data_IF_629493224432
#
_entry.id   IF_629493224432
#
_cell.length_a   1.000
_cell.length_b   1.000
_cell.length_c   1.000
_cell.angle_alpha   90.00
_cell.angle_beta   90.00
_cell.angle_gamma   90.00
#
_symmetry.space_group_name_H-M   'P 1'
#
loop_
_entity.id
_entity.type
_entity.pdbx_description
1 polymer ?
#
# COMPACT_ATOMS: atom_id res chain seq x y z
N UNK A 1 2.10 62.64 57.86
CA UNK A 1 2.98 61.81 56.55
C UNK A 1 1.78 60.52 55.86
N UNK A 2 1.69 60.94 55.24
CA UNK A 2 0.97 60.30 54.20
C UNK A 2 1.37 59.58 53.24
N UNK A 3 1.51 58.27 53.17
CA UNK A 3 2.21 57.19 52.33
C UNK A 3 1.11 56.78 51.07
N UNK A 4 1.59 57.74 49.97
CA UNK A 4 0.65 57.12 48.75
C UNK A 4 1.49 55.50 48.17
N UNK A 5 0.48 54.89 48.48
CA UNK A 5 0.70 53.04 47.51
C UNK A 5 0.62 53.56 46.10
N UNK A 6 1.26 53.68 45.22
CA UNK A 6 1.23 53.05 43.98
C UNK A 6 0.56 52.07 43.45
N UNK A 7 -0.57 51.40 43.05
CA UNK A 7 -0.83 50.79 42.61
C UNK A 7 -0.64 50.47 41.05
N UNK A 8 0.60 49.51 40.56
CA UNK A 8 0.97 49.17 39.63
C UNK A 8 -0.19 48.30 38.92
N UNK A 9 -1.01 48.73 38.09
CA UNK A 9 -1.74 47.71 37.21
C UNK A 9 -1.17 46.77 35.56
N UNK A 10 -0.67 45.74 36.30
CA UNK A 10 0.06 45.25 35.01
C UNK A 10 -0.64 44.68 34.19
N UNK A 11 -0.83 44.99 33.03
CA UNK A 11 -1.91 44.89 32.32
C UNK A 11 -1.10 43.14 31.26
N UNK A 12 -1.74 42.23 31.54
CA UNK A 12 -1.22 40.90 30.51
C UNK A 12 -1.96 40.92 29.47
N UNK A 13 -1.52 41.22 28.63
CA UNK A 13 -2.02 40.82 27.04
C UNK A 13 -1.83 39.78 26.75
N UNK A 14 -3.11 38.82 27.13
CA UNK A 14 -3.22 37.43 25.72
C UNK A 14 -3.36 37.47 24.63
N UNK A 15 -1.44 37.18 23.74
CA UNK A 15 -1.94 36.99 22.66
C UNK A 15 -2.78 35.54 22.43
N UNK A 16 -3.52 35.45 22.00
CA UNK A 16 -4.30 34.28 21.70
C UNK A 16 -4.13 34.26 19.85
N UNK A 17 -2.89 33.44 20.23
CA UNK A 17 -1.95 32.61 18.51
C UNK A 17 -3.20 31.85 18.15
N UNK A 18 -4.09 32.51 17.39
CA UNK A 18 -4.77 31.72 16.32
C UNK A 18 -3.93 30.45 15.47
N UNK A 19 -3.72 28.89 15.84
CA UNK A 19 -2.96 28.09 15.24
C UNK A 19 -3.87 28.19 13.98
N UNK A 20 -4.17 28.51 12.99
CA UNK A 20 -4.75 28.70 12.23
C UNK A 20 -4.61 26.68 11.29
N UNK A 21 -5.08 25.79 11.82
CA UNK A 21 -5.31 24.18 11.37
C UNK A 21 -5.03 24.84 9.64
N UNK A 22 -3.87 25.05 9.10
CA UNK A 22 -4.03 25.18 7.61
C UNK A 22 -4.11 23.32 6.97
N UNK A 23 -5.16 22.82 6.70
CA UNK A 23 -5.51 21.46 5.60
C UNK A 23 -4.29 21.38 5.04
N UNK A 24 -3.52 20.76 5.14
CA UNK A 24 -2.53 20.21 4.10
C UNK A 24 -3.76 19.52 2.90
N UNK A 25 -3.59 20.51 1.94
CA UNK A 25 -4.11 19.57 0.46
C UNK A 25 -3.97 18.11 0.29
N UNK A 26 -4.60 17.64 0.17
CA UNK A 26 -4.74 16.41 -0.06
C UNK A 26 -3.67 15.62 -1.38
N UNK A 27 -2.81 14.88 -1.34
CA UNK A 27 -1.60 14.78 -2.56
C UNK A 27 -2.38 13.81 -3.28
N UNK A 28 -2.75 13.89 -4.43
CA UNK A 28 -2.81 12.31 -5.00
C UNK A 28 -1.61 11.95 -5.77
N UNK A 29 -1.99 10.72 -6.00
CA UNK A 29 -0.56 9.72 -6.57
C UNK A 29 -0.15 10.54 -8.02
N UNK A 30 -0.81 11.20 -8.99
CA UNK A 30 -0.49 11.66 -10.15
C UNK A 30 0.06 13.13 -9.96
N UNK A 31 0.13 13.72 -8.90
CA UNK A 31 1.04 14.71 -8.22
C UNK A 31 2.47 14.39 -8.34
N UNK A 32 2.61 13.06 -7.76
CA UNK A 32 4.42 12.57 -7.59
C UNK A 32 5.09 12.76 -8.94
N UNK A 33 6.29 12.96 -8.30
CA UNK A 33 7.34 13.16 -9.37
C UNK A 33 7.47 11.71 -10.37
N UNK A 34 8.07 11.98 -11.69
CA UNK A 34 7.89 10.66 -12.22
C UNK A 34 9.46 10.17 -12.32
N UNK A 35 9.40 8.95 -12.52
CA UNK A 35 10.94 8.35 -12.89
C UNK A 35 12.27 8.44 -11.23
N UNK A 36 11.22 8.51 -10.44
CA UNK A 36 11.76 8.78 -8.67
C UNK A 36 11.48 7.83 -7.83
N UNK A 37 12.09 7.67 -6.58
CA UNK A 37 11.60 6.67 -5.80
C UNK A 37 10.70 7.40 -5.12
N UNK A 38 9.67 7.11 -4.16
CA UNK A 38 8.59 7.80 -3.89
C UNK A 38 8.73 7.30 -2.12
N UNK A 39 8.94 8.90 -1.50
CA UNK A 39 8.94 8.72 0.22
C UNK A 39 7.30 8.51 0.42
N UNK A 40 6.44 7.09 1.15
CA UNK A 40 4.84 7.53 1.42
C UNK A 40 5.06 8.06 2.41
N UNK A 41 3.62 8.38 2.81
CA UNK A 41 3.06 8.96 4.13
C UNK A 41 3.19 8.01 4.95
N UNK A 42 2.50 8.64 6.24
CA UNK A 42 2.90 7.62 7.71
C UNK A 42 1.24 7.01 7.13
N UNK A 43 1.17 5.64 7.52
CA UNK A 43 -0.47 5.02 7.23
C UNK A 43 -1.62 6.04 7.76
N UNK A 44 -2.81 6.05 7.37
CA UNK A 44 -3.04 6.68 7.91
C UNK A 44 -4.51 6.43 9.38
N UNK A 45 -4.07 7.10 10.39
CA UNK A 45 -4.51 6.36 11.76
C UNK A 45 -5.56 6.70 12.43
N UNK A 46 -6.54 7.42 11.34
CA UNK A 46 -7.85 8.28 11.65
C UNK A 46 -8.64 7.00 10.80
N UNK A 47 -8.17 6.23 10.81
CA UNK A 47 -8.94 5.15 9.47
C UNK A 47 -9.96 4.78 10.59
N UNK A 48 -10.83 4.87 11.00
CA UNK A 48 -12.03 4.52 12.27
C UNK A 48 -13.20 3.47 12.03
N UNK A 49 -12.95 2.52 11.31
CA UNK A 49 -13.98 1.79 10.86
C UNK A 49 -14.62 0.56 11.93
N UNK A 50 -15.22 0.14 12.54
CA UNK A 50 -15.88 -0.79 13.60
C UNK A 50 -15.13 -2.32 12.28
N UNK A 51 -14.46 -3.58 12.71
CA UNK A 51 -14.37 -4.73 12.15
C UNK A 51 -14.95 -5.24 11.48
N UNK A 52 -16.13 -5.90 12.24
CA UNK A 52 -17.35 -6.10 11.48
C UNK A 52 -17.58 -5.70 10.17
N UNK A 53 -17.91 -4.42 10.35
CA UNK A 53 -18.20 -3.63 9.41
C UNK A 53 -17.58 -3.63 8.56
N UNK A 54 -16.52 -3.38 8.71
CA UNK A 54 -15.47 -3.73 7.27
C UNK A 54 -15.71 -5.35 6.53
N UNK A 55 -15.87 -6.14 7.55
CA UNK A 55 -16.42 -7.09 6.96
C UNK A 55 -17.42 -7.57 6.01
N UNK A 56 -18.33 -6.92 6.49
CA UNK A 56 -19.85 -7.10 6.03
C UNK A 56 -19.46 -6.26 4.34
N UNK A 57 -18.70 -5.08 4.97
CA UNK A 57 -18.85 -4.17 3.41
C UNK A 57 -17.63 -4.81 2.51
N UNK A 58 -16.75 -5.58 2.73
CA UNK A 58 -15.27 -6.56 2.02
C UNK A 58 -16.40 -7.57 0.58
N UNK A 59 -16.10 -6.75 -0.21
CA UNK A 59 -16.56 -7.52 -1.45
C UNK A 59 -15.40 -7.67 -3.06
N UNK A 60 -15.32 -8.65 -4.01
CA UNK A 60 -14.04 -8.21 -5.14
C UNK A 60 -15.09 -7.20 -5.93
N UNK A 61 -14.42 -6.09 -6.30
CA UNK A 61 -14.49 -5.18 -7.46
C UNK A 61 -13.99 -5.45 -8.51
N UNK A 62 -14.41 -5.51 -9.91
CA UNK A 62 -14.54 -5.50 -11.02
C UNK A 62 -14.35 -4.21 -11.90
N UNK A 63 -14.39 -3.18 -12.02
CA UNK A 63 -15.05 -1.92 -13.04
C UNK A 63 -14.98 -0.76 -11.30
N UNK A 64 -13.55 -0.54 -12.15
CA UNK A 64 -13.42 1.07 -11.22
C UNK A 64 -13.50 2.33 -12.03
N UNK A 65 -13.96 3.11 -11.21
CA UNK A 65 -14.10 4.73 -11.98
C UNK A 65 -12.19 5.09 -12.01
N UNK A 66 -12.49 6.17 -12.90
CA UNK A 66 -11.46 7.26 -13.04
C UNK A 66 -10.76 8.01 -12.10
N UNK A 67 -11.61 7.94 -10.63
CA UNK A 67 -11.13 8.71 -9.55
C UNK A 67 -9.85 8.23 -8.94
N UNK A 68 -8.88 9.23 -9.07
CA UNK A 68 -7.87 9.11 -8.76
C UNK A 68 -7.77 8.89 -6.85
N UNK A 69 -6.55 8.01 -6.14
CA UNK A 69 -5.89 7.43 -4.92
C UNK A 69 -5.12 8.13 -4.60
N UNK A 70 -5.67 8.99 -3.79
CA UNK A 70 -4.36 9.44 -2.87
C UNK A 70 -3.42 8.98 -2.37
N UNK A 71 -1.89 9.65 -2.22
CA UNK A 71 -0.76 9.33 -1.59
C UNK A 71 -1.15 8.32 -0.53
N UNK A 72 -1.88 8.92 0.67
CA UNK A 72 -2.22 8.44 1.80
C UNK A 72 -3.07 7.60 1.99
N UNK A 73 -3.88 7.09 1.14
CA UNK A 73 -4.54 6.01 0.87
C UNK A 73 -3.97 4.54 0.24
N UNK A 74 -3.15 5.06 -0.43
CA UNK A 74 -1.98 3.87 -0.81
C UNK A 74 -1.06 3.63 -0.54
N UNK A 75 -0.34 4.83 0.56
CA UNK A 75 0.55 4.54 1.79
C UNK A 75 -0.18 3.58 2.62
N UNK A 76 -1.35 3.92 3.11
CA UNK A 76 -2.52 2.89 4.35
C UNK A 76 -2.64 2.07 3.76
N UNK A 77 -2.94 1.32 2.37
CA UNK A 77 -2.59 0.15 1.99
C UNK A 77 -1.95 -0.72 1.89
N UNK A 78 -0.84 -0.12 1.41
CA UNK A 78 0.83 -0.78 1.42
C UNK A 78 1.00 -1.35 3.05
N UNK A 79 1.37 0.13 4.21
CA UNK A 79 1.26 -0.60 5.31
C UNK A 79 0.76 -1.68 5.85
N UNK A 80 -0.89 -1.71 5.61
CA UNK A 80 -2.12 -2.68 6.31
C UNK A 80 -1.45 -4.06 5.57
N UNK A 81 -1.21 -3.98 4.58
CA UNK A 81 -0.97 -5.35 3.63
C UNK A 81 0.06 -6.10 3.83
N UNK A 82 1.10 -5.34 3.84
CA UNK A 82 2.30 -5.90 4.60
C UNK A 82 3.72 -4.99 5.03
N UNK A 83 3.38 -3.79 5.52
CA UNK A 83 4.15 -2.65 6.83
C UNK A 83 4.89 -3.26 8.05
N UNK A 84 5.84 -2.84 8.18
CA UNK A 84 6.66 -2.76 9.73
C UNK A 84 5.60 -2.46 10.97
N UNK A 85 5.18 -2.89 11.47
CA UNK A 85 3.99 -2.52 12.72
C UNK A 85 5.13 -3.12 14.32
N UNK A 86 6.02 -3.84 14.03
CA UNK A 86 6.61 -3.95 15.78
C UNK A 86 8.50 -3.33 15.51
N UNK A 87 8.79 -2.58 16.77
CA UNK A 87 10.34 -2.29 16.85
C UNK A 87 10.71 -3.43 16.29
N UNK A 88 11.04 -4.99 16.42
CA UNK A 88 11.41 -5.62 16.21
C UNK A 88 11.54 -6.24 14.58
N UNK A 89 10.72 -5.42 13.42
CA UNK A 89 10.94 -5.13 12.53
C UNK A 89 10.14 -6.28 11.50
N UNK A 90 8.93 -6.73 12.65
CA UNK A 90 7.78 -7.71 12.10
C UNK A 90 6.96 -6.74 11.48
N UNK A 91 6.23 -7.38 10.93
CA UNK A 91 5.39 -7.26 9.61
C UNK A 91 3.68 -7.21 9.98
N UNK A 92 2.62 -6.32 9.71
CA UNK A 92 1.24 -6.79 9.65
C UNK A 92 0.70 -8.03 9.17
N UNK A 93 1.17 -8.73 8.19
CA UNK A 93 1.18 -9.91 7.65
C UNK A 93 2.09 -11.00 8.42
N UNK A 94 1.74 -11.96 8.91
CA UNK A 94 2.53 -13.15 9.14
C UNK A 94 3.41 -13.75 7.93
N UNK A 95 4.83 -14.20 8.01
CA UNK A 95 5.67 -14.41 7.19
C UNK A 95 6.19 -15.96 7.84
N UNK A 96 6.69 -17.02 7.67
CA UNK A 96 7.05 -18.35 7.83
C UNK A 96 8.22 -18.16 8.01
N UNK A 97 9.14 -18.61 9.10
CA UNK A 97 10.57 -18.28 9.70
C UNK A 97 11.36 -16.70 9.80
N UNK A 98 10.23 -16.11 9.90
CA UNK A 98 10.50 -14.81 9.90
C UNK A 98 10.59 -14.08 8.45
N UNK A 99 10.88 -14.64 7.28
CA UNK A 99 11.70 -14.44 6.61
C UNK A 99 10.38 -13.16 5.43
N UNK A 100 10.87 -12.10 4.61
CA UNK A 100 10.15 -11.53 3.94
C UNK A 100 9.85 -12.05 2.34
N UNK A 101 9.19 -13.28 2.66
CA UNK A 101 8.94 -14.46 1.56
C UNK A 101 8.37 -13.09 0.19
N UNK A 102 7.51 -12.81 0.81
CA UNK A 102 6.63 -11.64 -0.59
C UNK A 102 7.53 -10.41 -0.93
N UNK A 103 7.67 -10.19 -1.87
CA UNK A 103 7.82 -8.71 -2.64
C UNK A 103 6.37 -8.16 -3.03
N UNK A 104 6.20 -6.57 -2.64
CA UNK A 104 4.63 -5.94 -3.38
C UNK A 104 5.09 -4.71 -4.18
N UNK A 105 4.47 -5.33 -5.10
CA UNK A 105 5.21 -4.09 -6.70
C UNK A 105 3.51 -3.62 -6.59
N UNK A 106 3.86 -2.28 -7.27
CA UNK A 106 2.82 -1.26 -7.17
C UNK A 106 3.37 -0.96 -8.94
N UNK A 107 2.34 -1.41 -9.88
CA UNK A 107 1.69 -0.93 -11.02
C UNK A 107 1.47 0.22 -11.17
N UNK A 108 1.55 1.51 -11.82
CA UNK A 108 0.62 2.52 -12.22
C UNK A 108 0.92 3.31 -13.67
N UNK A 109 0.47 4.57 -14.16
CA UNK A 109 0.57 5.18 -15.18
C UNK A 109 2.01 5.74 -15.00
N UNK A 110 2.75 5.95 -13.81
CA UNK A 110 3.89 6.31 -13.77
C UNK A 110 5.05 5.70 -13.64
N UNK A 111 4.55 4.38 -13.72
CA UNK A 111 6.34 3.46 -13.69
C UNK A 111 5.60 2.54 -12.85
N UNK A 112 6.38 1.33 -12.08
CA UNK A 112 6.20 0.16 -12.07
C UNK A 112 7.24 0.52 -10.55
N UNK A 113 6.96 0.43 -9.08
CA UNK A 113 7.68 0.42 -8.16
C UNK A 113 7.48 -0.71 -7.44
N UNK A 114 8.86 -1.16 -6.39
CA UNK A 114 8.39 -1.84 -5.46
C UNK A 114 8.42 -1.63 -3.83
N UNK A 115 7.39 -1.82 -3.26
CA UNK A 115 7.01 -1.36 -1.84
C UNK A 115 8.61 -1.79 -0.53
N UNK A 116 9.46 -0.56 -0.44
CA UNK A 116 10.08 -0.98 0.59
C UNK A 116 9.29 -1.06 1.86
N UNK A 117 8.80 -2.06 2.71
CA UNK A 117 8.14 -1.14 4.35
C UNK A 117 8.82 -0.97 5.17
N UNK A 118 10.71 -1.28 4.98
CA UNK A 118 11.38 -0.49 6.61
C UNK A 118 11.60 0.88 6.29
N UNK A 119 11.48 1.48 5.15
CA UNK A 119 11.69 2.82 4.91
C UNK A 119 10.10 3.96 4.71
N UNK A 120 9.53 2.49 4.20
CA UNK A 120 7.86 3.28 3.77
C UNK A 120 8.16 3.91 2.70
N UNK A 121 8.40 3.30 1.81
CA UNK A 121 8.96 3.89 0.69
C UNK A 121 8.62 2.81 -1.17
N UNK A 122 8.54 4.11 -1.73
CA UNK A 122 8.55 3.19 -3.22
C UNK A 122 9.22 3.58 -3.95
N UNK A 123 9.94 2.07 -4.08
CA UNK A 123 11.82 2.27 -5.24
C UNK A 123 11.08 1.84 -6.36
N UNK A 124 12.14 2.57 -7.64
CA UNK A 124 11.66 2.67 -8.52
C UNK A 124 12.31 1.50 -9.27
N UNK A 125 11.55 0.89 -10.13
CA UNK A 125 11.59 -0.10 -11.11
C UNK A 125 12.10 -0.22 -12.47
N UNK A 126 11.10 0.63 -12.95
CA UNK A 126 10.89 1.07 -14.46
C UNK A 126 9.85 2.34 -14.41
N UNK A 127 10.13 2.77 -15.13
CA UNK A 127 9.17 4.33 -15.71
C UNK A 127 8.34 3.56 -16.52
N UNK A 128 8.60 2.65 -17.26
CA UNK A 128 7.21 2.01 -18.25
C UNK A 128 6.23 2.07 -17.46
N UNK A 129 4.47 2.46 -18.43
CA UNK A 129 3.54 1.77 -18.00
C UNK A 129 3.15 0.60 -18.15
N UNK A 130 3.53 -0.71 -17.67
CA UNK A 130 3.10 -1.72 -17.86
C UNK A 130 2.08 -2.52 -17.37
N UNK A 131 1.05 -1.70 -16.51
CA UNK A 131 0.02 -1.79 -15.85
C UNK A 131 -1.11 -2.82 -16.79
N UNK A 132 -1.77 -2.69 -18.05
CA UNK A 132 -2.03 -3.70 -18.84
C UNK A 132 -1.56 -4.62 -19.54
N UNK A 133 -0.57 -5.15 -18.86
CA UNK A 133 0.41 -6.12 -19.54
C UNK A 133 0.66 -7.60 -18.47
N UNK A 134 0.08 -7.44 -17.33
CA UNK A 134 0.23 -8.05 -16.21
C UNK A 134 -0.55 -9.08 -15.78
N UNK A 135 -2.14 -8.84 -16.56
CA UNK A 135 -3.43 -10.02 -16.14
C UNK A 135 -3.51 -10.47 -17.20
N UNK A 136 -3.40 -12.09 -17.76
CA UNK A 136 -4.06 -12.27 -18.51
C UNK A 136 -5.34 -12.02 -18.96
N UNK A 137 -6.27 -12.71 -20.04
CA UNK A 137 -7.21 -12.31 -20.53
C UNK A 137 -8.06 -11.89 -19.81
N UNK A 138 -8.58 -13.47 -18.47
CA UNK A 138 -9.80 -13.17 -17.98
C UNK A 138 -9.10 -12.77 -16.73
N UNK A 139 -7.90 -12.24 -16.81
CA UNK A 139 -8.23 -11.19 -15.38
C UNK A 139 -7.96 -9.54 -15.55
N UNK A 140 -8.05 -9.69 -16.92
CA UNK A 140 -7.08 -7.99 -17.99
C UNK A 140 -8.32 -7.51 -17.68
N UNK A 141 -9.99 -7.67 -17.15
CA UNK A 141 -10.43 -6.20 -16.93
C UNK A 141 -10.66 -5.71 -15.90
N UNK A 142 -10.24 -5.61 -14.76
CA UNK A 142 -9.57 -5.45 -13.76
C UNK A 142 -8.78 -4.41 -13.79
N UNK A 143 -7.61 -5.05 -14.19
CA UNK A 143 -6.93 -4.21 -14.36
C UNK A 143 -6.36 -3.16 -15.78
N UNK A 144 -7.32 -2.74 -16.43
CA UNK A 144 -7.70 -2.27 -17.69
C UNK A 144 -7.61 -0.41 -17.00
N UNK A 145 -9.33 -1.02 -16.35
CA UNK A 145 -9.99 0.17 -15.57
C UNK A 145 -9.40 0.89 -13.80
N UNK A 146 -8.97 -0.19 -13.21
CA UNK A 146 -8.08 0.04 -12.17
C UNK A 146 -7.45 1.26 -12.22
N UNK A 147 -6.97 2.11 -10.88
CA UNK A 147 -6.04 2.89 -11.27
C UNK A 147 -4.69 2.69 -10.55
N UNK A 148 -4.56 1.81 -10.07
CA UNK A 148 -3.53 0.93 -9.59
C UNK A 148 -3.44 -0.30 -10.09
N UNK A 149 -2.61 -1.05 -9.93
CA UNK A 149 -2.14 -3.04 -9.78
C UNK A 149 -1.26 -3.51 -8.89
N UNK A 150 -2.16 -3.86 -8.12
CA UNK A 150 -0.72 -4.15 -6.74
C UNK A 150 -0.42 -6.10 -7.46
N UNK A 151 1.18 -6.40 -7.73
CA UNK A 151 1.22 -7.71 -7.84
C UNK A 151 1.98 -7.95 -6.28
N UNK A 152 1.91 -9.59 -6.03
CA UNK A 152 2.72 -10.10 -5.01
C UNK A 152 3.27 -11.16 -5.80
N UNK A 153 4.38 -11.05 -5.50
CA UNK A 153 5.74 -12.24 -6.01
C UNK A 153 6.16 -13.07 -4.64
N UNK A 154 6.60 -14.43 -4.56
CA UNK A 154 6.92 -14.51 -3.67
C UNK A 154 8.61 -14.96 -3.91
N UNK A 155 9.55 -14.63 -3.30
CA UNK A 155 10.98 -14.68 -3.23
C UNK A 155 11.94 -16.05 -2.61
N UNK A 156 11.26 -17.43 -3.52
CA UNK A 156 11.57 -18.54 -2.82
C UNK A 156 12.98 -19.16 -2.60
N UNK A 157 13.92 -18.20 -2.93
CA UNK A 157 15.57 -17.95 -2.03
C UNK A 157 15.29 -18.12 -0.82
N UNK A 158 14.50 -16.68 -0.10
CA UNK A 158 14.60 -16.26 1.19
C UNK A 158 13.70 -17.75 2.45
N UNK A 159 13.31 -18.72 1.70
CA UNK A 159 13.04 -19.49 2.39
C UNK A 159 14.19 -20.83 2.24
N UNK A 160 14.37 -21.42 3.42
CA UNK A 160 15.40 -22.51 3.96
C UNK A 160 15.85 -23.34 2.71
N UNK A 161 17.09 -23.85 2.54
CA UNK A 161 17.21 -24.96 1.71
C UNK A 161 16.68 -26.17 1.65
N UNK A 162 16.68 -26.54 2.85
CA UNK A 162 16.35 -27.80 3.30
C UNK A 162 14.08 -28.12 2.83
N UNK A 163 13.82 -26.65 2.60
CA UNK A 163 12.46 -27.24 2.14
C UNK A 163 12.52 -27.23 0.52
N UNK A 164 11.56 -28.75 0.05
CA UNK A 164 11.24 -28.53 -1.35
C UNK A 164 10.74 -27.65 -2.09
N UNK A 165 10.97 -27.06 -3.37
CA UNK A 165 10.51 -26.36 -3.91
C UNK A 165 8.80 -26.29 -3.94
N UNK A 166 8.04 -27.48 -4.10
CA UNK A 166 6.59 -27.19 -3.64
C UNK A 166 6.35 -26.65 -2.59
N UNK A 167 7.01 -27.19 -1.29
CA UNK A 167 6.61 -26.48 -0.13
C UNK A 167 6.95 -25.05 -0.31
N UNK A 168 7.97 -24.25 -0.36
CA UNK A 168 8.14 -23.18 -0.86
C UNK A 168 7.38 -22.64 -1.43
N UNK A 169 7.20 -22.92 -2.53
CA UNK A 169 5.48 -22.33 -3.34
C UNK A 169 4.49 -22.27 -2.59
N UNK A 170 4.07 -23.55 -2.41
CA UNK A 170 2.78 -23.51 -1.35
C UNK A 170 2.39 -22.34 0.12
N UNK A 171 4.08 -22.00 0.45
CA UNK A 171 3.92 -21.04 1.84
C UNK A 171 4.36 -19.31 0.95
N UNK A 172 4.69 -19.47 -0.17
CA UNK A 172 4.06 -18.29 -0.46
C UNK A 172 3.20 -18.17 -1.31
N UNK A 173 2.25 -19.02 -1.71
CA UNK A 173 1.00 -18.97 -1.66
C UNK A 173 -0.34 -18.33 -0.31
N UNK A 174 0.44 -19.10 0.29
CA UNK A 174 -0.49 -19.09 1.74
C UNK A 174 -0.01 -17.63 2.26
N UNK A 175 1.55 -17.33 2.60
CA UNK A 175 1.60 -15.70 2.83
C UNK A 175 1.09 -14.81 2.21
N UNK A 176 1.18 -14.95 0.62
CA UNK A 176 0.52 -13.44 -0.13
C UNK A 176 -1.42 -13.94 0.12
N UNK A 177 -1.73 -15.25 0.01
CA UNK A 177 -2.97 -14.64 0.66
C UNK A 177 -3.07 -14.00 1.94
N UNK A 178 -2.80 -14.00 3.04
CA UNK A 178 -3.01 -13.28 3.99
C UNK A 178 -2.73 -11.81 3.75
N UNK A 179 -1.53 -11.21 2.98
CA UNK A 179 -1.49 -9.84 2.48
C UNK A 179 -2.72 -9.83 1.92
N UNK A 180 -3.13 -10.33 0.69
CA UNK A 180 -4.15 -9.70 -0.17
C UNK A 180 -5.64 -9.61 0.71
N UNK A 181 -5.84 -10.71 1.63
CA UNK A 181 -6.81 -10.47 2.46
C UNK A 181 -6.68 -9.01 3.66
N UNK A 182 -5.49 -8.98 4.05
CA UNK A 182 -5.14 -7.39 4.36
C UNK A 182 -5.38 -5.96 3.35
N UNK A 183 -5.13 -6.60 2.22
CA UNK A 183 -5.06 -5.57 1.58
C UNK A 183 -7.44 -5.39 0.64
N UNK A 184 -7.62 -6.22 0.86
CA UNK A 184 -9.00 -6.29 1.02
C UNK A 184 -10.45 -5.51 2.50
N UNK A 185 -9.53 -6.04 3.35
CA UNK A 185 -10.03 -5.19 4.90
C UNK A 185 -9.92 -3.89 4.60
N UNK A 186 -8.81 -3.59 4.31
CA UNK A 186 -8.42 -1.92 4.32
C UNK A 186 -8.61 -1.38 3.18
N UNK A 187 -8.79 -1.67 1.71
CA UNK A 187 -9.51 -1.08 0.59
C UNK A 187 -10.88 -1.16 1.17
N UNK A 188 -11.73 -1.98 1.91
CA UNK A 188 -13.05 -1.96 2.12
C UNK A 188 -13.25 -0.65 3.02
N UNK A 189 -12.88 -0.62 4.53
CA UNK A 189 -12.29 0.60 5.35
C UNK A 189 -12.10 1.57 4.36
N UNK A 190 -11.80 1.89 3.37
CA UNK A 190 -11.25 3.34 2.94
C UNK A 190 -12.51 3.61 2.06
N UNK A 191 -13.37 2.98 1.63
CA UNK A 191 -14.68 3.09 0.50
C UNK A 191 -13.50 2.78 -0.92
N UNK A 192 -12.73 2.51 -1.30
CA UNK A 192 -11.99 1.01 -2.58
C UNK A 192 -11.88 0.29 -2.49
N UNK A 193 -12.16 -0.09 -3.86
CA UNK A 193 -12.64 -1.68 -4.67
C UNK A 193 -11.14 -2.31 -4.77
N UNK A 194 -11.23 -3.96 -4.48
CA UNK A 194 -10.07 -4.18 -5.00
C UNK A 194 -9.98 -5.60 -5.10
N UNK A 195 -9.53 -6.91 -6.63
CA UNK A 195 -10.23 -7.79 -6.05
C UNK A 195 -8.78 -8.91 -5.87
N UNK A 196 -8.58 -10.05 -6.00
CA UNK A 196 -7.67 -11.23 -5.64
C UNK A 196 -7.69 -11.75 -7.49
N UNK A 197 -6.65 -11.80 -7.97
CA UNK A 197 -6.70 -12.39 -9.25
C UNK A 197 -5.83 -13.26 -9.70
N UNK A 198 -5.93 -15.08 -9.72
CA UNK A 198 -4.10 -16.09 -9.94
C UNK A 198 -4.15 -15.72 -11.46
N UNK A 199 -5.33 -15.30 -12.36
CA UNK A 199 -5.61 -15.39 -13.90
C UNK A 199 -3.68 -14.49 -14.47
N UNK A 200 -2.70 -14.14 -14.18
CA UNK A 200 -1.84 -13.88 -14.62
C UNK A 200 -1.16 -13.52 -16.16
N UNK A 201 -0.33 -12.72 -16.46
CA UNK A 201 0.20 -12.86 -17.61
C UNK A 201 1.96 -12.89 -16.87
N UNK A 202 2.44 -14.06 -16.60
CA UNK A 202 3.93 -14.20 -16.58
C UNK A 202 4.74 -13.85 -17.18
N UNK A 203 4.65 -14.08 -18.41
CA UNK A 203 5.95 -13.69 -19.16
C UNK A 203 5.72 -12.10 -19.76
N UNK A 204 4.80 -11.66 -19.30
CA UNK A 204 4.68 -10.23 -19.48
C UNK A 204 4.93 -9.60 -18.21
N UNK A 205 4.93 -9.83 -17.12
CA UNK A 205 5.65 -9.76 -15.50
C UNK A 205 7.14 -9.68 -15.22
N UNK A 206 7.58 -10.65 -16.29
CA UNK A 206 9.10 -11.06 -15.65
C UNK A 206 9.69 -10.57 -16.99
N UNK A 207 9.21 -10.00 -18.33
CA UNK A 207 9.98 -9.13 -19.25
C UNK A 207 9.82 -7.62 -18.26
N UNK A 208 8.53 -7.30 -17.45
CA UNK A 208 8.75 -5.92 -17.08
C UNK A 208 10.22 -5.86 -16.00
N UNK A 209 9.74 -6.70 -14.96
CA UNK A 209 10.62 -6.95 -14.16
C UNK A 209 11.66 -7.28 -13.42
N UNK A 210 12.08 -8.20 -15.10
CA UNK A 210 13.68 -8.64 -14.45
C UNK A 210 13.63 -10.33 -13.18
N UNK A 211 12.25 -10.75 -13.29
CA UNK A 211 12.63 -11.50 -11.87
C UNK A 211 13.63 -13.08 -12.08
N UNK A 212 13.94 -13.06 -11.15
CA UNK A 212 14.79 -14.51 -11.02
C UNK A 212 13.97 -15.74 -11.26
N UNK A 213 14.96 -16.68 -11.37
CA UNK A 213 14.09 -17.75 -11.38
C UNK A 213 12.83 -18.38 -10.13
N UNK A 214 13.96 -17.65 -8.84
CA UNK A 214 13.18 -18.30 -7.66
C UNK A 214 12.16 -16.95 -7.26
N UNK A 215 12.01 -16.25 -8.00
CA UNK A 215 10.72 -15.11 -7.84
C UNK A 215 9.97 -15.25 -8.94
N UNK A 216 8.65 -16.15 -8.01
CA UNK A 216 7.52 -16.22 -8.54
C UNK A 216 6.46 -15.23 -8.46
N UNK A 217 5.70 -14.87 -9.86
CA UNK A 217 4.18 -14.03 -9.65
C UNK A 217 3.38 -15.32 -8.91
N UNK A 218 2.71 -14.37 -7.88
CA UNK A 218 1.11 -15.15 -7.23
C UNK A 218 0.03 -14.66 -7.77
N UNK A 219 0.13 -13.41 -7.05
CA UNK A 219 -1.28 -12.89 -7.42
C UNK A 219 -1.48 -11.11 -7.98
N UNK A 220 -2.07 -10.86 -8.36
CA UNK A 220 -2.28 -9.40 -8.51
C UNK A 220 -3.96 -9.22 -8.14
N UNK A 221 -3.53 -7.78 -7.85
CA UNK A 221 -5.38 -6.95 -7.19
C UNK A 221 -5.14 -5.70 -7.74
N UNK A 222 -6.00 -5.35 -8.52
CA UNK A 222 -6.54 -4.26 -8.82
C UNK A 222 -7.02 -3.70 -7.84
N UNK A 223 -6.56 -2.24 -8.12
CA UNK A 223 -7.28 -1.18 -7.07
C UNK A 223 -7.21 0.29 -7.09
N UNK A 224 -8.81 0.60 -7.07
CA UNK A 224 -9.12 2.16 -7.44
C UNK A 224 -10.92 2.05 -6.53
N UNK A 225 -11.21 3.44 -6.87
CA UNK A 225 -12.38 3.87 -6.64
C UNK A 225 -13.66 2.85 -7.27
N UNK A 226 -14.47 2.46 -6.48
CA UNK A 226 -15.66 1.67 -7.08
C UNK A 226 -16.61 2.21 -8.12
N UNK A 227 -17.01 1.75 -9.22
CA UNK A 227 -17.65 2.42 -9.94
C UNK A 227 -19.19 2.06 -9.41
#
# INVERSE_FOLDING_TARGET
MSTRQRNIFILVSFILLKVSCQTVPARYFSDLPKGVDIILEKPDSSVDVDLIKVYELRKSTKYFSEKEIRVKELSTILWSANGVNREDGRRTAPSPFAKELINLYVFSNMGIYLYDAKLNKLILRSAENAKNNIGAESGARGTKTAYLVLLLTGDLSRLPDFLSRDVKINTAHATAGTIGQNIYLIASALDLGTRFVGSLNEKGIRSCLGLSEDEIPLYIMPLGHKK
#
